data_IF_376467883943
#
_entry.id   IF_376467883943
#
_cell.length_a   1.000
_cell.length_b   1.000
_cell.length_c   1.000
_cell.angle_alpha   90.00
_cell.angle_beta   90.00
_cell.angle_gamma   90.00
#
_symmetry.space_group_name_H-M   'P 1'
#
loop_
_entity.id
_entity.type
_entity.pdbx_description
1 polymer ?
#
# COMPACT_ATOMS: atom_id res chain seq x y z
N UNK A 1 16.01 21.16 4.11
CA UNK A 1 14.93 22.03 3.65
C UNK A 1 13.75 21.21 3.40
N UNK A 2 13.34 20.53 4.24
CA UNK A 2 12.12 19.58 5.02
C UNK A 2 10.96 20.37 4.32
N UNK A 3 10.01 20.30 3.09
CA UNK A 3 8.62 20.93 2.77
C UNK A 3 7.92 20.25 3.41
N UNK A 4 8.17 20.15 5.24
CA UNK A 4 6.52 20.41 5.68
C UNK A 4 5.80 21.49 5.57
N UNK A 5 5.02 21.88 4.60
CA UNK A 5 3.97 22.48 4.20
C UNK A 5 2.53 21.61 3.84
N UNK A 6 2.36 20.97 5.08
CA UNK A 6 0.80 20.95 4.43
C UNK A 6 0.35 21.94 4.61
N UNK A 7 0.17 23.04 3.29
CA UNK A 7 -0.06 23.77 3.33
C UNK A 7 -1.41 24.47 3.51
N UNK A 8 -1.48 25.40 4.24
CA UNK A 8 -2.52 25.84 5.01
C UNK A 8 -3.89 26.22 4.90
N UNK A 9 -3.71 26.24 3.29
CA UNK A 9 -4.85 26.50 1.92
C UNK A 9 -5.74 25.60 1.87
N UNK A 10 -4.48 24.01 1.31
CA UNK A 10 -5.42 22.83 1.63
C UNK A 10 -6.13 22.13 2.26
N UNK A 11 -5.95 22.63 3.35
CA UNK A 11 -6.14 22.17 5.08
C UNK A 11 -7.95 22.62 4.70
N UNK A 12 -7.67 24.22 4.88
CA UNK A 12 -8.72 25.40 4.48
C UNK A 12 -9.86 24.69 3.30
N UNK A 13 -8.92 24.28 2.51
CA UNK A 13 -9.83 24.46 1.17
C UNK A 13 -10.62 22.69 1.20
N UNK A 14 -10.28 22.04 2.12
CA UNK A 14 -10.70 20.71 2.42
C UNK A 14 -10.11 19.74 1.45
N UNK A 15 -8.71 19.98 0.77
CA UNK A 15 -8.61 19.03 -0.21
C UNK A 15 -6.69 18.80 0.33
N UNK A 16 -6.74 18.67 1.59
CA UNK A 16 -5.94 17.69 2.11
C UNK A 16 -5.98 16.24 1.81
N UNK A 17 -5.04 15.37 1.13
CA UNK A 17 -5.01 14.36 1.29
C UNK A 17 -5.54 13.38 0.30
N UNK A 18 -6.07 12.17 -0.31
CA UNK A 18 -6.60 11.65 -1.34
C UNK A 18 -7.52 11.48 -1.23
N UNK A 19 -8.43 11.66 -2.39
CA UNK A 19 -10.04 11.89 -2.60
C UNK A 19 -10.00 10.77 -3.06
N UNK A 20 -9.73 9.48 -3.80
CA UNK A 20 -9.76 8.03 -4.12
C UNK A 20 -9.94 7.36 -2.46
N UNK A 21 -8.89 7.51 -1.85
CA UNK A 21 -8.84 6.95 -0.14
C UNK A 21 -10.04 7.73 0.31
N UNK A 22 -10.81 8.66 0.37
CA UNK A 22 -11.51 9.29 1.44
C UNK A 22 -13.04 8.34 0.44
N UNK A 23 -12.95 8.30 -0.63
CA UNK A 23 -14.42 7.72 -1.63
C UNK A 23 -14.34 6.65 -1.45
N UNK A 24 -13.10 6.32 -1.14
CA UNK A 24 -13.17 4.15 -0.05
C UNK A 24 -13.39 4.34 1.03
N UNK A 25 -13.13 5.29 1.72
CA UNK A 25 -13.00 4.91 3.38
C UNK A 25 -14.67 4.96 3.55
N UNK A 26 -15.91 6.12 2.78
CA UNK A 26 -16.63 6.09 2.84
C UNK A 26 -17.68 4.72 2.36
N UNK A 27 -17.11 3.87 1.36
CA UNK A 27 -17.44 3.26 1.32
C UNK A 27 -17.68 1.77 1.33
N UNK A 28 -16.13 1.56 1.88
CA UNK A 28 -15.89 0.21 2.40
C UNK A 28 -16.31 0.44 3.99
N UNK A 29 -16.46 1.53 4.79
CA UNK A 29 -16.62 1.79 6.40
C UNK A 29 -15.50 0.74 7.45
N UNK A 30 -14.33 0.76 7.24
CA UNK A 30 -14.03 -0.08 7.74
C UNK A 30 -13.91 0.41 9.62
N UNK A 31 -13.53 -0.40 9.98
CA UNK A 31 -13.30 -0.16 11.51
C UNK A 31 -12.08 0.51 12.16
N UNK A 32 -10.56 0.55 11.19
CA UNK A 32 -9.57 1.08 11.58
C UNK A 32 -9.25 1.30 9.95
N UNK A 33 -8.87 2.71 10.02
CA UNK A 33 -8.13 3.05 8.94
C UNK A 33 -6.38 3.39 8.95
N UNK A 34 -5.46 3.05 8.53
CA UNK A 34 -4.35 3.81 8.86
C UNK A 34 -3.69 4.18 7.30
N UNK A 35 -3.21 5.66 7.69
CA UNK A 35 -2.59 6.31 6.82
C UNK A 35 -1.16 7.03 7.06
N UNK A 36 -0.67 7.12 6.41
CA UNK A 36 1.07 7.90 6.60
C UNK A 36 1.13 8.88 5.65
N UNK A 37 2.95 9.29 5.24
CA UNK A 37 2.87 10.38 4.34
C UNK A 37 3.18 11.34 5.30
N UNK A 38 2.39 12.13 5.50
CA UNK A 38 2.40 13.50 5.87
C UNK A 38 3.08 13.71 7.15
N UNK A 39 3.82 12.81 7.53
CA UNK A 39 4.47 12.53 8.58
C UNK A 39 4.50 13.77 9.66
N UNK A 40 3.24 13.75 10.47
CA UNK A 40 2.75 13.97 11.38
C UNK A 40 1.52 12.73 12.15
N UNK A 41 1.42 12.54 13.43
CA UNK A 41 0.31 11.62 14.05
C UNK A 41 -0.92 12.58 14.30
N UNK A 42 -1.62 11.69 13.68
CA UNK A 42 -3.33 12.28 14.16
C UNK A 42 -4.40 11.48 14.06
N UNK A 43 -5.01 11.25 15.13
CA UNK A 43 -6.19 10.08 15.11
C UNK A 43 -7.45 11.15 14.92
N UNK A 44 -8.86 10.08 14.75
CA UNK A 44 -9.92 11.01 14.61
C UNK A 44 -10.93 9.95 14.03
N UNK A 45 -11.93 10.21 14.99
CA UNK A 45 -13.15 9.21 14.35
C UNK A 45 -13.61 10.13 13.00
N UNK A 46 -14.44 9.20 12.29
CA UNK A 46 -15.18 9.28 11.12
C UNK A 46 -16.40 8.70 10.72
N UNK A 47 -17.30 9.04 11.42
CA UNK A 47 -18.79 8.81 11.43
C UNK A 47 -19.49 8.67 10.21
N UNK A 48 -19.79 7.71 10.03
CA UNK A 48 -20.60 6.75 8.59
C UNK A 48 -21.81 6.83 9.28
N UNK A 49 -22.64 8.08 8.63
CA UNK A 49 -24.28 8.19 9.02
C UNK A 49 -24.74 7.39 8.29
N UNK A 50 -25.62 6.24 8.86
CA UNK A 50 -26.83 5.15 8.02
C UNK A 50 -28.08 6.39 7.88
N UNK A 51 -29.14 6.29 7.14
CA UNK A 51 -30.05 6.69 6.90
C UNK A 51 -31.05 5.93 7.69
N UNK A 52 -30.55 5.03 8.73
CA UNK A 52 -31.19 4.47 9.56
C UNK A 52 -31.68 4.74 10.56
N UNK A 53 -32.02 5.52 11.64
CA UNK A 53 -32.03 6.74 12.96
C UNK A 53 -31.88 5.17 14.22
N UNK A 54 -32.26 3.82 13.54
CA UNK A 54 -32.22 2.87 14.74
C UNK A 54 -30.39 2.11 14.92
N UNK A 55 -29.72 2.05 13.93
CA UNK A 55 -28.63 1.55 13.37
C UNK A 55 -27.53 2.57 14.48
N UNK A 56 -26.86 1.55 15.30
CA UNK A 56 -25.36 2.05 15.97
C UNK A 56 -24.86 2.74 15.34
N UNK A 57 -24.42 4.00 15.61
CA UNK A 57 -23.00 5.46 14.56
C UNK A 57 -22.37 4.16 13.96
N UNK A 58 -21.87 4.02 12.99
CA UNK A 58 -20.95 3.54 12.54
C UNK A 58 -19.49 4.43 12.67
N UNK A 59 -18.94 3.77 13.01
CA UNK A 59 -17.19 4.97 12.78
C UNK A 59 -16.30 4.44 12.62
N UNK A 60 -15.00 4.90 11.53
CA UNK A 60 -14.14 4.65 11.54
C UNK A 60 -13.21 5.08 12.56
N UNK A 61 -11.98 3.96 12.96
CA UNK A 61 -10.86 4.69 13.61
C UNK A 61 -9.79 5.17 12.85
N UNK A 62 -9.53 6.64 12.28
CA UNK A 62 -8.67 6.77 11.63
C UNK A 62 -7.02 7.18 12.21
N UNK A 63 -6.14 6.51 11.80
CA UNK A 63 -4.90 6.68 12.74
C UNK A 63 -3.63 6.77 11.52
N UNK A 64 -3.00 8.40 11.50
CA UNK A 64 -2.02 8.66 10.74
C UNK A 64 -0.60 8.35 11.42
N UNK A 65 -0.20 8.12 11.00
CA UNK A 65 1.38 7.81 11.57
C UNK A 65 2.37 8.84 11.30
N UNK A 66 3.41 9.04 12.06
CA UNK A 66 4.56 9.95 11.82
C UNK A 66 5.90 8.80 11.32
N UNK A 67 6.65 9.82 10.65
CA UNK A 67 7.86 9.55 10.55
C UNK A 67 8.71 8.55 11.48
N UNK A 68 9.59 7.70 11.61
CA UNK A 68 10.57 7.46 12.03
C UNK A 68 11.45 8.53 12.42
N UNK A 69 11.61 9.53 12.69
CA UNK A 69 12.41 10.28 13.15
C UNK A 69 13.14 10.71 14.60
N UNK A 70 14.33 10.41 15.28
CA UNK A 70 14.66 10.82 16.77
C UNK A 70 13.24 12.03 17.33
N UNK A 71 12.90 11.33 18.26
CA UNK A 71 12.11 12.02 19.14
C UNK A 71 10.67 11.99 18.87
N UNK A 72 10.69 11.42 17.87
CA UNK A 72 8.98 11.33 17.45
C UNK A 72 8.22 10.00 17.49
N UNK A 73 6.90 10.40 17.68
CA UNK A 73 6.19 9.18 18.08
C UNK A 73 5.77 8.48 16.46
N UNK A 74 6.61 7.62 16.43
CA UNK A 74 6.22 6.94 14.85
C UNK A 74 5.65 5.59 15.29
N UNK A 75 5.31 5.25 15.89
CA UNK A 75 5.06 3.32 15.90
C UNK A 75 3.54 3.51 17.11
N UNK A 76 2.36 2.74 16.43
CA UNK A 76 1.49 2.24 17.26
C UNK A 76 1.09 1.04 17.32
N UNK A 77 0.97 0.70 18.46
CA UNK A 77 0.26 -0.99 18.74
C UNK A 77 -1.04 -0.61 18.91
N UNK A 78 -2.28 -2.07 18.30
CA UNK A 78 -2.84 -1.88 18.69
C UNK A 78 -3.76 -3.30 19.05
N UNK A 79 -4.34 -3.37 19.51
CA UNK A 79 -4.95 -4.54 20.23
C UNK A 79 -6.17 -4.71 19.46
N UNK A 80 -6.08 -5.98 18.71
CA UNK A 80 -7.17 -6.48 17.99
C UNK A 80 -7.77 -7.57 18.29
N UNK A 81 -9.33 -7.87 18.61
CA UNK A 81 -9.71 -8.78 19.94
C UNK A 81 -9.52 -10.23 18.77
N UNK A 82 -8.93 -10.85 19.31
CA UNK A 82 -8.82 -12.56 18.59
C UNK A 82 -9.62 -13.42 19.30
N UNK A 83 -9.89 -14.66 18.53
CA UNK A 83 -10.61 -15.60 18.76
C UNK A 83 -10.17 -16.71 19.31
N UNK A 84 -9.68 -16.98 20.74
CA UNK A 84 -8.25 -17.83 21.15
C UNK A 84 -8.62 -19.42 20.48
N UNK A 85 -10.13 -19.69 20.03
CA UNK A 85 -10.16 -20.58 19.10
C UNK A 85 -9.40 -21.06 17.80
N UNK A 86 -9.19 -19.90 16.75
CA UNK A 86 -8.63 -19.81 16.05
C UNK A 86 -7.10 -19.45 15.95
N UNK A 87 -6.30 -20.46 14.39
CA UNK A 87 -5.08 -20.12 14.63
C UNK A 87 -4.89 -18.50 13.88
N UNK A 88 -3.79 -18.21 13.91
CA UNK A 88 -3.00 -16.94 13.64
C UNK A 88 -2.60 -17.08 12.00
N UNK A 89 -2.75 -17.63 11.13
CA UNK A 89 -2.63 -17.59 9.80
C UNK A 89 -2.73 -16.87 8.86
N UNK A 90 -1.75 -16.74 8.20
CA UNK A 90 -2.21 -15.92 6.91
C UNK A 90 -2.71 -16.47 5.16
N UNK A 91 -4.26 -15.76 5.39
CA UNK A 91 -4.84 -16.45 4.07
C UNK A 91 -4.83 -15.46 3.17
N UNK A 92 -4.96 -15.95 1.57
CA UNK A 92 -5.46 -15.21 0.66
C UNK A 92 -6.82 -14.53 0.60
N UNK A 93 -7.04 -13.32 0.71
CA UNK A 93 -8.64 -13.01 0.81
C UNK A 93 -9.17 -13.13 -0.88
N UNK A 94 -10.68 -13.90 -0.88
CA UNK A 94 -11.26 -14.59 -2.04
C UNK A 94 -11.45 -13.32 -3.36
N UNK A 95 -12.02 -12.50 -2.71
CA UNK A 95 -12.95 -11.56 -3.31
C UNK A 95 -11.70 -10.70 -4.23
N UNK A 96 -10.63 -10.32 -3.30
CA UNK A 96 -9.14 -9.69 -4.25
C UNK A 96 -8.71 -10.74 -5.39
N UNK A 97 -8.63 -11.86 -4.62
CA UNK A 97 -7.99 -13.11 -5.75
C UNK A 97 -8.76 -12.60 -7.27
N UNK A 98 -10.14 -12.94 -6.81
CA UNK A 98 -10.75 -12.82 -7.55
C UNK A 98 -10.83 -11.08 -8.66
N UNK A 99 -10.95 -10.16 -8.15
CA UNK A 99 -10.28 -9.35 -9.09
C UNK A 99 -9.17 -9.33 -9.14
N UNK A 100 -8.02 -9.34 -8.96
CA UNK A 100 -6.85 -9.67 -9.88
C UNK A 100 -6.81 -10.57 -10.39
N UNK A 101 -8.11 -11.86 -10.61
CA UNK A 101 -7.78 -12.39 -12.07
C UNK A 101 -8.45 -11.64 -12.96
N UNK A 102 -9.78 -11.53 -13.10
CA UNK A 102 -10.68 -10.90 -13.78
C UNK A 102 -10.13 -9.67 -14.22
N UNK A 103 -9.07 -8.75 -13.78
CA UNK A 103 -8.44 -7.64 -14.01
C UNK A 103 -6.99 -7.89 -14.47
N UNK A 104 -6.57 -8.83 -14.91
CA UNK A 104 -5.11 -9.14 -15.02
C UNK A 104 -4.89 -8.59 -16.83
N UNK A 105 -5.69 -8.83 -17.76
CA UNK A 105 -5.55 -8.27 -18.83
C UNK A 105 -5.69 -6.72 -18.55
N UNK A 106 -5.69 -5.80 -18.12
CA UNK A 106 -5.86 -4.34 -17.35
C UNK A 106 -4.04 -4.01 -16.86
N UNK A 107 -3.73 -5.28 -16.39
CA UNK A 107 -1.98 -5.25 -16.33
C UNK A 107 -0.98 -4.39 -17.55
N UNK A 108 -0.31 -3.68 -17.30
CA UNK A 108 0.36 -2.74 -18.05
C UNK A 108 1.71 -2.67 -17.87
N UNK A 109 2.48 -3.14 -18.43
CA UNK A 109 3.90 -3.31 -18.11
C UNK A 109 4.77 -2.33 -19.37
N UNK A 110 3.87 -1.60 -20.00
CA UNK A 110 4.91 -0.76 -21.74
C UNK A 110 4.85 0.32 -20.58
N UNK A 111 5.56 1.71 -20.89
CA UNK A 111 5.86 3.46 -21.10
C UNK A 111 4.56 3.37 -21.30
N UNK A 112 3.40 3.30 -22.22
CA UNK A 112 2.61 3.77 -22.96
C UNK A 112 1.03 3.91 -21.39
N UNK A 113 0.34 5.19 -21.66
CA UNK A 113 -0.55 5.22 -21.54
C UNK A 113 -1.43 3.67 -21.59
N UNK A 114 -1.93 3.66 -20.41
CA UNK A 114 -3.34 2.56 -20.61
C UNK A 114 -4.58 2.92 -20.11
N UNK A 115 -5.66 3.44 -20.65
CA UNK A 115 -7.31 3.50 -19.90
C UNK A 115 -7.68 2.61 -19.32
N UNK A 116 -7.89 3.33 -18.40
CA UNK A 116 -8.34 2.20 -17.25
C UNK A 116 -10.16 2.02 -17.35
N UNK A 117 -10.60 0.62 -17.60
CA UNK A 117 -12.20 0.78 -17.71
C UNK A 117 -12.86 2.05 -16.64
N UNK A 118 -14.06 2.47 -17.18
CA UNK A 118 -14.40 3.12 -16.01
C UNK A 118 -15.91 3.53 -16.55
N UNK A 119 -17.30 4.16 -15.71
CA UNK A 119 -18.68 4.48 -16.08
C UNK A 119 -18.64 5.09 -17.07
N UNK A 120 -19.50 4.23 -18.20
CA UNK A 120 -19.88 5.38 -19.63
C UNK A 120 -18.43 4.91 -20.71
N UNK A 121 -17.44 4.09 -20.91
CA UNK A 121 -17.15 3.18 -22.13
C UNK A 121 -18.00 2.39 -22.08
N UNK A 122 -17.34 1.46 -23.41
CA UNK A 122 -17.67 0.26 -23.68
C UNK A 122 -17.07 -0.48 -22.70
N UNK A 123 -17.53 -2.01 -21.68
CA UNK A 123 -17.05 -2.92 -21.74
C UNK A 123 -17.52 -3.18 -19.95
N UNK A 124 -16.42 -4.19 -19.09
CA UNK A 124 -17.00 -4.35 -17.58
C UNK A 124 -16.10 -3.21 -17.30
N UNK A 125 -16.63 -2.19 -16.04
CA UNK A 125 -15.74 -1.72 -15.37
C UNK A 125 -16.11 -1.99 -14.47
N UNK A 126 -16.96 -2.73 -13.24
CA UNK A 126 -17.21 -3.34 -12.43
C UNK A 126 -17.29 -4.17 -12.11
N UNK A 127 -16.13 -4.94 -11.18
CA UNK A 127 -14.90 -5.97 -10.74
C UNK A 127 -15.72 -6.59 -9.37
N UNK A 128 -16.82 -5.73 -9.02
CA UNK A 128 -17.68 -6.64 -7.86
C UNK A 128 -17.38 -8.27 -8.33
N UNK A 129 -16.98 -9.15 -7.93
CA UNK A 129 -17.05 -10.60 -7.94
C UNK A 129 -18.30 -11.18 -7.52
N UNK A 130 -18.73 -11.82 -8.98
CA UNK A 130 -20.38 -12.51 -8.70
C UNK A 130 -19.70 -13.31 -8.22
N UNK A 131 -21.38 -14.66 -7.77
CA UNK A 131 -20.58 -15.91 -7.16
C UNK A 131 -20.46 -16.95 -7.66
N UNK A 132 -20.24 -17.16 -9.23
CA UNK A 132 -19.77 -18.02 -9.94
C UNK A 132 -18.76 -17.40 -10.18
N UNK A 133 -17.72 -16.22 -10.15
CA UNK A 133 -16.29 -16.05 -10.27
C UNK A 133 -16.27 -16.62 -8.98
N UNK A 134 -16.42 -15.68 -7.93
CA UNK A 134 -15.85 -16.71 -6.76
C UNK A 134 -15.85 -18.04 -7.02
N UNK A 135 -16.84 -18.67 -6.81
CA UNK A 135 -16.51 -20.53 -6.88
C UNK A 135 -15.46 -20.96 -7.47
N UNK A 136 -14.94 -19.85 -8.68
CA UNK A 136 -14.10 -20.15 -9.75
C UNK A 136 -13.13 -20.10 -9.75
N UNK A 137 -12.47 -18.92 -9.24
CA UNK A 137 -11.09 -19.03 -8.14
C UNK A 137 -11.14 -19.92 -7.05
N UNK A 138 -12.27 -20.06 -6.17
CA UNK A 138 -12.01 -20.86 -4.81
C UNK A 138 -11.33 -22.20 -5.97
N UNK A 139 -12.26 -22.83 -6.46
CA UNK A 139 -11.56 -24.53 -7.38
C UNK A 139 -10.37 -24.44 -7.76
N UNK A 140 -9.82 -23.45 -8.18
CA UNK A 140 -7.88 -23.08 -8.21
C UNK A 140 -7.24 -23.10 -7.31
N UNK A 141 -7.89 -22.95 -6.42
CA UNK A 141 -7.70 -22.50 -4.83
C UNK A 141 -7.50 -24.09 -3.68
N UNK A 142 -8.24 -25.02 -4.63
CA UNK A 142 -8.85 -26.22 -4.07
C UNK A 142 -8.90 -26.12 -2.54
N UNK A 143 -9.61 -25.04 -2.37
CA UNK A 143 -10.51 -24.62 -1.47
C UNK A 143 -9.17 -24.42 0.34
N UNK A 144 -8.26 -24.20 -0.45
CA UNK A 144 -6.85 -23.23 0.34
C UNK A 144 -6.27 -22.41 0.16
N UNK A 145 -7.27 -21.51 0.90
CA UNK A 145 -5.98 -19.86 0.78
C UNK A 145 -5.00 -19.78 1.65
N UNK A 146 -4.59 -20.46 2.43
CA UNK A 146 -3.27 -20.35 3.62
C UNK A 146 -1.93 -19.90 2.68
N UNK A 147 -1.48 -19.27 3.32
CA UNK A 147 -0.52 -18.39 2.68
C UNK A 147 1.01 -19.50 2.96
N UNK A 148 1.73 -20.32 1.93
CA UNK A 148 2.55 -21.03 2.05
C UNK A 148 3.76 -20.74 2.99
N UNK A 149 4.18 -21.63 3.80
CA UNK A 149 5.42 -21.12 4.67
C UNK A 149 6.49 -21.49 3.60
N UNK A 150 6.77 -21.18 2.57
CA UNK A 150 8.10 -21.23 1.58
C UNK A 150 9.01 -20.09 1.28
N UNK A 151 8.83 -19.26 2.24
CA UNK A 151 9.74 -18.14 2.09
C UNK A 151 11.34 -18.48 1.68
N UNK A 152 11.92 -17.90 0.78
CA UNK A 152 13.53 -18.33 0.44
C UNK A 152 13.76 -16.75 0.46
N UNK A 153 14.99 -16.19 0.49
CA UNK A 153 15.79 -15.48 0.50
C UNK A 153 16.47 -15.28 -0.93
N UNK A 154 15.59 -14.67 -1.97
CA UNK A 154 15.96 -14.30 -3.14
C UNK A 154 16.86 -13.34 -3.30
N UNK A 155 17.67 -12.12 -2.63
CA UNK A 155 18.47 -11.34 -2.66
C UNK A 155 19.56 -11.02 -1.14
N UNK A 156 20.98 -10.95 -1.79
CA UNK A 156 21.66 -10.91 -0.11
C UNK A 156 21.19 -9.48 0.40
N UNK A 157 20.92 -9.87 1.70
CA UNK A 157 20.75 -8.68 3.13
C UNK A 157 22.28 -7.50 2.34
N UNK A 158 21.22 -6.24 2.28
CA UNK A 158 22.32 -5.04 2.20
C UNK A 158 23.21 -4.96 3.56
N UNK A 159 24.45 -4.95 3.12
CA UNK A 159 25.89 -5.09 4.52
C UNK A 159 26.25 -3.65 4.17
N UNK A 160 26.07 -3.09 4.99
CA UNK A 160 26.93 -1.93 5.14
C UNK A 160 28.43 -1.82 5.61
N UNK A 161 28.46 -2.72 6.10
CA UNK A 161 31.06 -3.14 6.35
C UNK A 161 31.08 -3.43 4.85
N UNK A 162 30.46 -3.62 3.91
CA UNK A 162 31.69 -4.19 2.55
C UNK A 162 31.70 -3.03 1.57
N UNK A 163 31.60 -1.97 2.16
CA UNK A 163 31.77 -0.39 1.59
C UNK A 163 33.28 -0.06 2.17
N UNK A 164 33.30 -0.59 3.00
CA UNK A 164 34.53 0.40 3.65
C UNK A 164 36.01 -0.24 2.73
N UNK A 165 36.07 -0.86 2.15
CA UNK A 165 37.51 -1.20 0.97
C UNK A 165 37.68 -0.77 -0.07
N UNK A 166 36.76 0.54 -0.31
CA UNK A 166 36.92 1.21 -1.49
C UNK A 166 37.90 2.53 -1.34
N UNK A 167 38.68 2.45 -0.62
CA UNK A 167 39.93 3.56 -0.82
C UNK A 167 40.34 4.30 -1.89
N UNK A 168 39.59 4.58 -2.32
CA UNK A 168 39.57 5.56 -3.36
C UNK A 168 38.82 6.74 -3.76
N UNK A 169 38.88 8.14 -3.54
CA UNK A 169 38.35 8.89 -3.96
C UNK A 169 37.61 9.18 -4.83
N UNK A 170 36.02 8.86 -4.64
CA UNK A 170 35.22 9.30 -5.60
C UNK A 170 33.57 9.59 -5.03
N UNK A 171 33.10 10.79 -4.32
CA UNK A 171 32.44 11.15 -4.00
C UNK A 171 30.99 10.89 -4.79
N UNK A 172 31.06 10.48 -6.08
CA UNK A 172 30.18 9.60 -7.05
C UNK A 172 30.30 8.59 -7.01
N UNK A 173 30.09 7.47 -6.34
CA UNK A 173 30.00 6.44 -6.51
C UNK A 173 28.39 5.83 -6.31
N UNK A 174 27.55 6.23 -7.52
CA UNK A 174 26.06 5.98 -7.61
C UNK A 174 26.32 4.42 -7.22
N UNK A 175 25.02 4.55 -6.26
CA UNK A 175 24.62 3.47 -5.30
C UNK A 175 23.87 2.61 -6.59
N UNK A 176 24.99 1.67 -7.61
CA UNK A 176 23.56 0.69 -8.75
C UNK A 176 22.73 0.56 -7.84
N UNK A 177 21.62 0.72 -8.11
CA UNK A 177 20.27 0.50 -8.19
C UNK A 177 20.38 -1.69 -8.91
N UNK A 178 20.31 -2.69 -7.67
CA UNK A 178 20.47 -3.61 -7.59
C UNK A 178 19.35 -4.35 -9.24
N UNK A 179 19.28 -4.81 -9.99
CA UNK A 179 19.35 -5.66 -11.67
C UNK A 179 17.77 -6.05 -10.89
N UNK A 180 16.53 -5.92 -12.00
CA UNK A 180 15.99 -6.25 -11.27
C UNK A 180 15.95 -7.85 -11.56
N UNK A 181 14.76 -8.48 -10.76
CA UNK A 181 15.04 -10.40 -10.54
C UNK A 181 13.38 -10.76 -10.69
N UNK A 182 13.29 -12.33 -11.42
CA UNK A 182 12.00 -12.99 -10.81
C UNK A 182 11.84 -13.05 -9.58
N UNK A 183 11.14 -13.30 -8.87
CA UNK A 183 10.86 -14.27 -7.96
C UNK A 183 10.17 -15.14 -7.62
N UNK A 184 10.82 -16.76 -7.53
CA UNK A 184 10.15 -17.88 -8.30
C UNK A 184 8.82 -18.01 -6.79
N UNK A 185 8.45 -17.11 -5.64
CA UNK A 185 6.96 -17.61 -4.50
C UNK A 185 5.91 -16.63 -5.79
N UNK A 186 6.70 -15.29 -6.51
CA UNK A 186 5.84 -14.67 -7.26
C UNK A 186 4.92 -15.35 -8.10
N UNK A 187 5.63 -16.04 -8.93
CA UNK A 187 6.09 -16.61 -10.44
C UNK A 187 4.98 -18.03 -9.83
N UNK A 188 5.40 -18.15 -9.04
CA UNK A 188 4.23 -19.77 -8.34
C UNK A 188 2.76 -19.43 -7.89
N UNK A 189 2.46 -18.35 -7.23
CA UNK A 189 1.23 -17.70 -7.26
C UNK A 189 0.61 -16.86 -8.42
N UNK A 190 1.47 -16.74 -9.18
CA UNK A 190 0.77 -16.02 -10.44
C UNK A 190 -0.05 -17.10 -11.20
N UNK A 191 1.19 -18.37 -11.37
CA UNK A 191 0.93 -19.35 -11.88
C UNK A 191 -0.60 -20.19 -11.71
N UNK A 192 -0.55 -20.40 -10.28
CA UNK A 192 -1.73 -20.81 -9.25
C UNK A 192 -3.13 -20.16 -9.42
N UNK A 193 -2.93 -18.98 -9.81
CA UNK A 193 -4.18 -17.85 -9.91
C UNK A 193 -4.76 -17.59 -11.36
N UNK A 194 -3.77 -18.07 -12.23
CA UNK A 194 -3.84 -17.74 -13.85
C UNK A 194 -3.76 -16.79 -14.04
N UNK A 195 -2.81 -15.38 -13.83
CA UNK A 195 -2.67 -14.37 -14.15
C UNK A 195 -0.85 -14.75 -14.29
N UNK A 196 -0.59 -13.15 -15.34
CA UNK A 196 0.51 -12.73 -15.81
C UNK A 196 1.46 -12.22 -14.41
N UNK A 197 2.86 -13.15 -14.08
CA UNK A 197 4.18 -12.27 -13.26
C UNK A 197 4.54 -10.80 -13.59
N UNK A 198 4.11 -9.76 -13.67
CA UNK A 198 4.46 -8.61 -14.11
C UNK A 198 6.09 -8.19 -14.34
N UNK A 199 7.02 -8.74 -13.52
CA UNK A 199 7.96 -8.75 -13.52
C UNK A 199 9.00 -9.82 -14.63
N UNK A 200 7.73 -11.08 -14.80
CA UNK A 200 8.83 -11.63 -15.95
C UNK A 200 8.00 -10.98 -17.25
N UNK A 201 7.24 -10.11 -17.46
CA UNK A 201 6.83 -9.87 -18.76
C UNK A 201 7.61 -8.20 -18.90
N UNK A 202 7.87 -7.68 -17.71
CA UNK A 202 9.02 -6.51 -18.06
C UNK A 202 10.46 -6.84 -18.34
N UNK A 203 10.80 -8.22 -18.15
CA UNK A 203 12.14 -8.49 -18.43
C UNK A 203 12.16 -8.89 -19.80
N UNK A 204 10.98 -9.37 -20.08
CA UNK A 204 10.56 -9.94 -21.53
C UNK A 204 10.55 -8.84 -22.74
N UNK A 205 9.85 -7.58 -22.44
CA UNK A 205 9.87 -6.43 -22.79
C UNK A 205 10.87 -5.90 -23.16
N UNK A 206 11.29 -6.03 -22.09
CA UNK A 206 13.55 -5.33 -22.21
C UNK A 206 13.86 -5.78 -23.17
N UNK A 207 13.95 -6.97 -23.45
CA UNK A 207 14.49 -7.52 -24.41
C UNK A 207 14.50 -7.97 -26.29
N UNK A 208 13.04 -7.10 -26.17
CA UNK A 208 12.26 -7.06 -27.59
C UNK A 208 12.53 -5.56 -27.93
N UNK A 209 12.52 -4.83 -26.70
CA UNK A 209 12.98 -3.33 -27.71
C UNK A 209 14.22 -3.06 -27.71
N UNK A 210 15.56 -4.32 -28.12
CA UNK A 210 17.14 -4.28 -28.14
C UNK A 210 16.36 -4.24 -29.66
N UNK A 211 15.49 -4.38 -30.53
CA UNK A 211 15.28 -4.55 -31.91
C UNK A 211 14.77 -3.35 -33.07
N UNK A 212 14.00 -3.03 -32.03
CA UNK A 212 13.28 -1.62 -32.78
C UNK A 212 13.61 -0.11 -32.50
N UNK A 213 14.71 0.83 -33.26
CA UNK A 213 14.62 1.65 -33.04
C UNK A 213 14.24 3.11 -34.51
N UNK A 214 13.17 3.46 -34.80
CA UNK A 214 12.90 4.31 -35.28
C UNK A 214 11.38 4.78 -35.51
N UNK A 215 10.68 5.63 -34.55
CA UNK A 215 10.14 6.43 -35.64
C UNK A 215 9.41 7.64 -34.39
N UNK A 216 9.37 8.85 -34.58
CA UNK A 216 8.69 9.73 -33.82
C UNK A 216 7.01 10.03 -33.79
N UNK A 217 6.56 10.21 -32.57
CA UNK A 217 5.08 11.11 -32.26
C UNK A 217 5.13 11.85 -31.55
N UNK A 218 4.77 13.15 -31.37
CA UNK A 218 4.64 14.32 -30.96
C UNK A 218 2.82 14.02 -30.45
N UNK A 219 2.46 13.92 -29.55
CA UNK A 219 1.10 14.73 -29.64
C UNK A 219 0.62 14.88 -27.82
N UNK A 220 1.17 16.20 -27.29
CA UNK A 220 -0.12 17.30 -27.22
C UNK A 220 -0.54 16.79 -25.47
N UNK A 221 -0.66 17.93 -24.66
CA UNK A 221 -0.62 17.99 -23.45
C UNK A 221 -2.22 18.95 -23.29
N UNK A 222 -3.22 18.21 -22.99
CA UNK A 222 -4.57 18.85 -22.37
C UNK A 222 -5.08 17.96 -21.17
N UNK A 223 -5.48 18.80 -20.12
CA UNK A 223 -6.01 17.88 -18.98
C UNK A 223 -7.57 18.41 -18.89
N UNK A 224 -8.81 17.63 -19.18
CA UNK A 224 -10.21 17.89 -19.17
C UNK A 224 -10.17 17.84 -17.63
N UNK A 225 -10.89 18.29 -16.82
CA UNK A 225 -10.86 19.20 -15.57
C UNK A 225 -12.69 18.16 -15.31
N UNK A 226 -12.77 17.73 -14.12
CA UNK A 226 -13.60 16.88 -13.53
C UNK A 226 -14.41 17.99 -12.48
N UNK A 227 -15.79 17.95 -12.24
CA UNK A 227 -16.71 18.87 -11.75
C UNK A 227 -17.04 18.08 -10.48
N UNK A 228 -17.26 19.07 -9.86
CA UNK A 228 -17.20 18.75 -8.26
C UNK A 228 -18.80 18.08 -7.97
N UNK A 229 -19.34 17.78 -6.93
CA UNK A 229 -20.44 18.26 -6.34
C UNK A 229 -19.92 18.11 -4.63
N UNK A 230 -19.99 19.49 -4.16
CA UNK A 230 -19.70 19.57 -2.27
C UNK A 230 -20.91 18.64 -1.38
N UNK A 231 -20.36 18.28 -0.90
CA UNK A 231 -20.72 17.54 0.50
C UNK A 231 -20.47 18.13 2.05
N UNK A 232 -21.41 18.49 2.88
CA UNK A 232 -20.43 19.39 4.24
C UNK A 232 -20.27 17.53 5.15
N UNK A 233 -19.49 17.13 5.59
CA UNK A 233 -19.52 16.56 6.70
C UNK A 233 -18.25 16.83 7.69
N UNK A 234 -18.88 17.10 8.64
CA UNK A 234 -18.27 17.56 10.34
C UNK A 234 -17.28 16.84 10.54
N UNK A 235 -15.92 17.15 10.83
CA UNK A 235 -14.61 16.20 11.16
C UNK A 235 -14.23 16.74 12.30
N UNK A 236 -15.02 15.93 13.83
CA UNK A 236 -14.57 16.63 14.69
C UNK A 236 -13.34 16.09 15.43
N UNK A 237 -12.53 16.72 15.83
CA UNK A 237 -11.10 16.22 16.32
C UNK A 237 -11.38 16.19 17.46
N UNK A 238 -10.70 15.31 18.24
CA UNK A 238 -10.43 14.94 19.49
C UNK A 238 -9.06 15.37 20.18
N UNK A 239 -9.30 15.80 20.82
CA UNK A 239 -8.09 15.81 21.87
C UNK A 239 -7.28 14.70 22.77
N UNK A 240 -7.25 13.62 22.96
CA UNK A 240 -6.91 12.23 23.32
C UNK A 240 -5.56 13.08 24.69
N UNK A 241 -5.96 13.60 25.63
CA UNK A 241 -4.78 13.86 26.55
C UNK A 241 -4.96 12.55 27.14
N UNK A 242 -3.88 11.61 27.07
CA UNK A 242 -3.90 10.57 27.86
C UNK A 242 -2.87 9.80 28.13
N UNK A 243 -3.05 10.74 29.50
CA UNK A 243 -2.23 9.89 30.78
C UNK A 243 -2.76 8.44 31.30
N UNK A 244 -2.43 7.48 30.46
CA UNK A 244 -2.21 5.80 31.20
C UNK A 244 -1.11 5.32 30.09
N UNK A 245 0.06 5.30 30.72
CA UNK A 245 1.13 5.19 30.66
C UNK A 245 1.65 3.98 31.39
N UNK A 246 0.93 2.58 31.05
CA UNK A 246 0.93 1.25 31.71
C UNK A 246 2.28 0.62 30.74
N UNK A 247 3.20 0.62 31.81
CA UNK A 247 4.68 0.15 31.65
C UNK A 247 4.57 -0.97 31.76
N UNK A 248 3.98 -2.04 30.99
CA UNK A 248 4.29 -3.55 31.29
C UNK A 248 3.95 -4.26 29.68
N UNK A 249 4.64 -3.99 28.89
CA UNK A 249 5.43 -3.92 27.61
C UNK A 249 6.68 -5.10 27.76
N UNK A 250 6.47 -6.13 27.72
CA UNK A 250 7.31 -7.75 28.37
C UNK A 250 8.94 -7.13 27.93
N UNK A 251 9.82 -7.37 28.46
CA UNK A 251 11.29 -7.16 28.10
C UNK A 251 11.27 -8.09 26.44
N UNK A 252 10.91 -9.26 26.27
CA UNK A 252 11.36 -10.30 24.85
C UNK A 252 10.56 -8.89 23.90
N UNK A 253 9.16 -8.32 24.22
CA UNK A 253 8.77 -7.24 23.34
C UNK A 253 9.83 -6.16 22.81
N UNK A 254 10.40 -5.55 24.10
CA UNK A 254 11.27 -4.53 24.06
C UNK A 254 12.43 -4.74 23.32
N UNK A 255 13.12 -5.78 23.11
CA UNK A 255 14.16 -6.24 22.54
C UNK A 255 13.69 -6.64 21.55
N UNK A 256 12.76 -7.09 20.35
CA UNK A 256 12.28 -6.76 19.17
C UNK A 256 11.87 -5.84 18.61
N UNK A 257 11.51 -4.46 19.26
CA UNK A 257 11.35 -3.58 19.00
C UNK A 257 12.25 -2.19 18.95
N UNK A 258 13.33 -2.87 20.08
CA UNK A 258 14.86 -2.33 19.55
C UNK A 258 15.67 -2.33 18.65
N UNK A 259 15.30 -3.86 18.40
CA UNK A 259 15.67 -4.47 17.09
C UNK A 259 15.32 -4.03 15.63
N UNK A 260 14.24 -4.04 15.53
CA UNK A 260 12.88 -3.23 14.46
C UNK A 260 13.48 -1.71 14.53
N UNK A 261 13.53 -1.16 15.45
CA UNK A 261 13.84 0.66 15.40
C UNK A 261 15.20 0.45 15.19
N UNK A 262 16.33 -0.25 15.07
CA UNK A 262 17.60 0.00 14.85
C UNK A 262 17.37 -0.51 12.69
N UNK A 263 16.90 -1.69 12.38
CA UNK A 263 16.71 -1.49 10.73
C UNK A 263 15.86 -0.83 10.50
N UNK A 264 14.95 -0.15 10.96
CA UNK A 264 14.06 1.22 10.59
C UNK A 264 14.80 2.17 10.21
N UNK A 265 15.28 2.82 11.39
CA UNK A 265 16.33 4.15 11.29
C UNK A 265 17.30 3.85 10.52
N UNK A 266 18.18 2.57 9.96
CA UNK A 266 18.92 2.49 9.09
C UNK A 266 17.87 2.51 7.85
N UNK A 267 16.84 1.94 7.36
CA UNK A 267 16.71 1.82 5.92
C UNK A 267 16.24 3.43 5.46
N UNK A 268 15.50 3.99 6.56
CA UNK A 268 14.77 5.65 5.95
C UNK A 268 16.06 6.57 5.63
N UNK A 269 17.63 6.17 6.92
CA UNK A 269 18.79 7.18 6.61
C UNK A 269 19.50 6.87 5.13
N UNK A 270 19.17 5.36 4.08
CA UNK A 270 19.98 5.09 2.88
C UNK A 270 18.35 5.38 1.88
N UNK A 271 17.71 5.67 2.07
CA UNK A 271 16.27 6.90 1.08
C UNK A 271 16.71 7.80 1.16
N UNK A 272 17.15 8.84 1.73
CA UNK A 272 17.33 10.00 2.10
C UNK A 272 18.78 10.85 2.18
N UNK A 273 19.46 10.21 0.92
CA UNK A 273 20.37 10.86 0.28
C UNK A 273 20.68 10.42 -1.04
#
# INVERSE_FOLDING_TARGET
MFCLLTDSDEVKCNSLGSRPCEELLYHLKPTYWFAAHLHVKFAALVPHSSNNEEDNQQMTKFLALDKCLPRRKFLQIVDIPHDPSKSIELEYDLEWLTILHFTNHLLGVKRTNQYMPGPGLDGRWNFVPTKEELDFVWQRFDGNFLVPQNFTQTVVAFDSSSQNDSSNNSRNSCRKQPPAQINSQTTAFCDRLGIDDPMALLLNSSKESSFDSDENQKFCTTLPGYLTPERPGEVTQVSLDDTSYHDSVDDSMKQVLRKLLKYVVHLLTCTLH
#
